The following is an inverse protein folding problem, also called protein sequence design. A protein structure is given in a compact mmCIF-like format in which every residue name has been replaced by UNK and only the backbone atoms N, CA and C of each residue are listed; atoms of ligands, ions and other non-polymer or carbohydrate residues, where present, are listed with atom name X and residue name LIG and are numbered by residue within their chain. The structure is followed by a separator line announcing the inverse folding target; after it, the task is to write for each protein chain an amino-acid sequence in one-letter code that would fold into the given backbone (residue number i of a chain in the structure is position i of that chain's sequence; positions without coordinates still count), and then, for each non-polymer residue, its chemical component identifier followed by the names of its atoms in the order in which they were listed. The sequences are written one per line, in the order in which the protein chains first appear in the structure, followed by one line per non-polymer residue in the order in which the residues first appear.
data_IF_472246326549
#
_entry.id   IF_472246326549
#
_cell.length_a   1.000
_cell.length_b   1.000
_cell.length_c   1.000
_cell.angle_alpha   90.00
_cell.angle_beta   90.00
_cell.angle_gamma   90.00
#
_symmetry.space_group_name_H-M   'P 1'
#
loop_
_entity.id
_entity.type
_entity.pdbx_description
1 polymer ?
#
# COMPACT_ATOMS: atom_id res chain seq x y z
N UNK A 1 9.54 15.32 19.02
CA UNK A 1 9.21 15.32 17.77
C UNK A 1 8.92 16.88 16.84
N UNK A 2 7.79 17.25 17.49
CA UNK A 2 7.15 18.32 17.35
C UNK A 2 7.88 19.52 17.52
N UNK A 3 8.59 19.52 18.57
CA UNK A 3 9.14 20.82 19.44
C UNK A 3 10.74 20.83 18.06
N UNK A 4 11.05 19.76 17.94
CA UNK A 4 12.31 19.62 17.04
C UNK A 4 12.28 20.54 15.24
N UNK A 5 10.81 20.38 15.13
CA UNK A 5 10.33 21.39 13.36
C UNK A 5 10.59 22.59 14.25
N UNK A 6 9.68 23.03 15.20
CA UNK A 6 9.52 24.46 15.42
C UNK A 6 10.82 24.63 15.99
N UNK A 7 11.34 23.97 16.43
CA UNK A 7 12.94 25.06 16.91
C UNK A 7 13.84 25.56 15.60
N UNK A 8 13.45 24.02 14.40
CA UNK A 8 14.68 24.10 13.68
C UNK A 8 13.75 25.87 12.38
N UNK A 9 12.47 25.56 12.26
CA UNK A 9 12.01 26.88 11.83
C UNK A 9 11.97 28.08 12.66
N UNK A 10 12.06 28.32 13.60
CA UNK A 10 12.52 29.61 14.54
C UNK A 10 13.39 29.69 14.33
N UNK A 11 14.52 28.60 14.01
CA UNK A 11 16.10 29.47 14.48
C UNK A 11 16.49 29.72 12.43
N UNK A 12 15.70 29.14 11.58
CA UNK A 12 15.86 29.90 10.10
C UNK A 12 15.21 31.06 10.01
N UNK A 13 13.78 31.41 10.99
CA UNK A 13 13.35 33.08 10.33
C UNK A 13 13.98 34.23 11.41
N UNK A 14 15.33 33.55 12.34
CA UNK A 14 15.79 34.28 13.32
C UNK A 14 16.78 34.83 12.62
N UNK A 15 17.70 33.70 11.97
CA UNK A 15 18.74 33.86 10.94
C UNK A 15 18.21 34.42 9.79
N UNK A 16 17.01 34.44 8.72
CA UNK A 16 17.00 35.38 8.13
C UNK A 16 16.28 37.08 8.57
N UNK A 17 15.98 37.01 9.62
CA UNK A 17 15.96 38.31 10.58
C UNK A 17 17.38 39.27 10.86
N UNK A 18 18.69 38.23 11.30
CA UNK A 18 19.49 39.02 11.32
C UNK A 18 20.14 39.16 10.13
N UNK A 19 20.22 38.61 9.17
CA UNK A 19 20.71 38.81 7.95
C UNK A 19 20.06 40.55 7.26
N UNK A 20 18.57 40.11 7.23
CA UNK A 20 18.00 41.77 7.30
C UNK A 20 18.28 42.64 8.06
N UNK A 21 18.75 42.42 9.62
CA UNK A 21 19.25 43.41 10.30
C UNK A 21 21.03 43.99 10.10
N UNK A 22 21.90 43.07 8.86
CA UNK A 22 22.78 43.63 8.49
C UNK A 22 23.30 44.19 7.41
N UNK A 23 21.64 44.65 6.89
CA UNK A 23 21.36 44.89 5.45
C UNK A 23 21.83 44.06 4.27
N UNK A 24 21.82 42.83 4.50
CA UNK A 24 22.11 42.10 2.85
C UNK A 24 20.83 42.05 2.46
N UNK A 25 20.26 41.77 3.19
CA UNK A 25 18.09 41.82 2.45
C UNK A 25 17.91 42.94 3.30
N UNK A 26 16.68 43.74 1.85
CA UNK A 26 16.01 44.99 2.49
C UNK A 26 14.64 44.54 3.30
N UNK A 27 14.34 43.09 3.64
CA UNK A 27 13.47 42.96 4.99
C UNK A 27 13.92 41.50 4.94
N UNK A 28 13.14 40.72 6.39
CA UNK A 28 13.18 39.69 6.84
C UNK A 28 12.55 39.06 5.45
N UNK A 29 10.97 38.83 4.64
CA UNK A 29 10.20 38.15 4.12
C UNK A 29 11.43 38.06 2.43
N UNK A 30 11.85 39.30 2.39
CA UNK A 30 13.06 38.55 1.39
C UNK A 30 13.88 38.42 1.30
N UNK A 31 14.54 37.81 2.65
CA UNK A 31 15.50 37.10 2.94
C UNK A 31 15.30 35.58 2.96
N UNK A 32 14.09 35.44 3.80
CA UNK A 32 13.47 34.07 3.82
C UNK A 32 12.98 33.60 2.18
N UNK A 33 12.35 34.33 1.18
CA UNK A 33 12.39 34.19 -0.30
C UNK A 33 13.74 33.99 -0.67
N UNK A 34 14.65 34.68 -0.85
CA UNK A 34 15.58 34.85 -1.54
C UNK A 34 16.42 33.13 -1.18
N UNK A 35 16.73 32.90 0.18
CA UNK A 35 17.05 31.57 0.69
C UNK A 35 16.24 30.56 0.26
N UNK A 36 14.71 30.63 0.63
CA UNK A 36 14.19 29.57 -0.39
C UNK A 36 14.52 29.22 -1.70
N UNK A 37 15.09 30.11 -2.29
CA UNK A 37 14.80 30.14 -4.16
C UNK A 37 16.48 29.57 -4.19
N UNK A 38 17.41 29.89 -3.82
CA UNK A 38 18.53 29.20 -3.64
C UNK A 38 18.30 27.94 -4.13
N UNK A 39 19.05 27.57 -5.12
CA UNK A 39 19.17 26.06 -5.67
C UNK A 39 20.23 25.45 -6.69
N UNK A 40 20.25 24.26 -7.22
CA UNK A 40 20.90 23.99 -8.23
C UNK A 40 20.02 23.16 -9.31
N UNK A 41 20.36 23.03 -10.38
CA UNK A 41 19.91 22.44 -11.68
C UNK A 41 20.58 21.14 -12.04
N UNK A 42 19.60 20.13 -11.78
CA UNK A 42 19.47 18.51 -12.45
C UNK A 42 18.96 18.10 -13.50
N UNK A 43 19.36 17.73 -14.57
CA UNK A 43 19.18 17.53 -15.59
C UNK A 43 18.40 18.75 -16.43
N UNK A 44 18.42 19.79 -16.04
CA UNK A 44 17.32 21.32 -16.66
C UNK A 44 16.61 21.75 -15.61
N UNK A 45 15.86 20.95 -14.32
CA UNK A 45 15.11 21.03 -13.57
C UNK A 45 15.60 21.79 -12.65
N UNK A 46 15.73 22.88 -12.21
CA UNK A 46 16.17 23.65 -10.88
C UNK A 46 15.32 23.32 -9.88
N UNK A 47 16.29 22.82 -8.82
CA UNK A 47 15.72 22.22 -7.39
C UNK A 47 16.00 23.44 -7.06
N UNK A 48 15.05 23.92 -5.66
CA UNK A 48 15.36 25.26 -4.87
C UNK A 48 14.94 24.34 -3.27
N UNK A 49 15.84 25.19 -2.38
CA UNK A 49 15.87 24.90 -0.89
C UNK A 49 14.20 24.71 -0.61
N UNK A 50 13.17 25.93 -1.28
CA UNK A 50 11.60 25.61 -0.67
C UNK A 50 11.20 24.41 -1.52
N UNK A 51 11.56 24.00 -2.60
CA UNK A 51 10.72 22.46 -2.95
C UNK A 51 11.41 21.61 -2.01
N UNK A 52 12.59 21.41 -1.44
CA UNK A 52 13.09 20.61 -0.71
C UNK A 52 12.26 20.63 0.48
N UNK A 53 12.52 21.56 1.53
CA UNK A 53 11.77 21.67 2.75
C UNK A 53 9.93 21.27 2.21
N UNK A 54 9.27 21.95 0.82
CA UNK A 54 8.03 21.55 0.92
C UNK A 54 8.03 19.90 0.66
N UNK A 55 8.90 19.22 0.37
CA UNK A 55 8.98 17.73 -0.18
C UNK A 55 8.95 17.24 0.89
N UNK A 56 9.74 17.66 1.91
CA UNK A 56 9.92 16.75 3.46
C UNK A 56 8.66 16.97 4.22
N UNK A 57 8.21 18.42 3.91
CA UNK A 57 6.81 18.58 4.85
C UNK A 57 5.98 17.61 3.87
N UNK A 58 5.54 17.45 2.69
CA UNK A 58 4.99 16.48 2.23
C UNK A 58 4.63 15.49 2.53
N UNK A 59 6.28 14.57 2.78
CA UNK A 59 6.51 13.40 3.05
C UNK A 59 5.65 12.80 4.51
N UNK A 60 6.55 14.01 5.31
CA UNK A 60 6.25 13.60 7.07
C UNK A 60 4.54 13.62 6.87
N UNK A 61 4.29 14.60 6.21
CA UNK A 61 2.20 15.23 6.27
C UNK A 61 1.58 13.53 5.66
N UNK A 62 2.34 12.95 5.08
CA UNK A 62 1.79 11.33 4.48
C UNK A 62 1.93 10.15 5.42
N UNK A 63 3.01 10.19 5.96
CA UNK A 63 3.41 9.21 7.00
C UNK A 63 2.61 9.43 8.38
N UNK A 64 2.31 10.87 8.68
CA UNK A 64 1.49 11.08 10.17
C UNK A 64 0.32 10.70 9.31
N UNK A 65 -0.43 10.65 8.05
CA UNK A 65 -1.81 9.78 7.90
C UNK A 65 -1.38 8.67 7.96
N UNK A 66 -0.70 8.07 7.14
CA UNK A 66 -0.43 6.84 7.72
C UNK A 66 -0.41 6.36 8.91
N UNK A 67 0.14 7.05 9.75
CA UNK A 67 0.46 6.89 11.45
C UNK A 67 -1.44 6.89 11.60
N UNK A 68 -2.22 7.91 11.67
CA UNK A 68 -3.49 7.97 11.85
C UNK A 68 -4.48 6.84 11.87
N UNK A 69 -3.87 6.43 10.30
CA UNK A 69 -5.20 5.25 10.00
C UNK A 69 -4.89 3.85 10.34
N UNK A 70 -3.45 4.03 10.74
CA UNK A 70 -3.05 2.60 11.09
C UNK A 70 -3.62 2.60 12.71
N UNK A 71 -3.56 3.96 13.17
CA UNK A 71 -4.07 3.57 15.00
C UNK A 71 -5.20 3.62 14.77
N UNK A 72 -5.92 4.09 13.94
CA UNK A 72 -7.82 3.92 13.93
C UNK A 72 -8.21 2.56 13.44
N UNK A 73 -7.15 1.86 12.88
CA UNK A 73 -7.40 0.45 12.51
C UNK A 73 -7.38 -0.86 13.83
N UNK A 74 -6.71 -0.39 14.64
CA UNK A 74 -6.15 -1.12 15.62
C UNK A 74 -6.86 -0.71 16.91
N UNK A 75 -7.34 0.26 17.11
CA UNK A 75 -7.71 0.60 18.27
C UNK A 75 -9.49 0.75 17.94
N UNK A 76 -10.06 0.98 16.43
CA UNK A 76 -11.65 0.71 16.72
C UNK A 76 -12.22 -0.10 15.52
N UNK A 77 -11.23 -0.59 14.75
CA UNK A 77 -11.69 -1.17 13.91
C UNK A 77 -11.42 -3.22 13.83
N UNK A 78 -10.06 -3.49 14.30
CA UNK A 78 -10.02 -4.64 14.58
C UNK A 78 -10.57 -5.30 15.32
N UNK A 79 -10.66 -4.83 16.67
CA UNK A 79 -11.06 -5.10 17.74
C UNK A 79 -12.63 -5.76 17.82
N UNK A 80 -13.66 -4.68 16.59
CA UNK A 80 -15.01 -4.91 16.32
C UNK A 80 -14.96 -5.55 15.73
N UNK A 81 -14.04 -6.44 14.78
CA UNK A 81 -14.44 -7.45 13.67
C UNK A 81 -13.49 -8.77 13.91
N UNK A 82 -13.28 -9.41 15.43
CA UNK A 82 -12.10 -9.98 16.07
C UNK A 82 -10.96 -10.68 14.96
N UNK A 83 -10.58 -9.43 14.42
CA UNK A 83 -9.74 -9.87 13.35
C UNK A 83 -8.35 -10.06 14.36
N UNK A 84 -7.62 -11.54 13.95
CA UNK A 84 -6.75 -12.33 14.67
C UNK A 84 -5.38 -11.05 14.51
N UNK A 85 -4.26 -11.15 15.36
CA UNK A 85 -3.50 -9.87 15.88
C UNK A 85 -2.11 -9.90 14.97
N UNK A 86 -1.76 -11.10 14.43
CA UNK A 86 -0.89 -11.51 12.81
C UNK A 86 -1.30 -10.93 11.78
N UNK A 87 -3.07 -11.26 11.50
CA UNK A 87 -3.66 -10.15 10.30
C UNK A 87 -3.42 -8.99 10.64
N UNK A 88 -3.66 -8.15 11.40
CA UNK A 88 -3.43 -7.10 11.74
C UNK A 88 -2.76 -6.25 11.44
N UNK A 89 -1.31 -7.01 12.04
CA UNK A 89 -0.25 -6.64 11.81
C UNK A 89 0.44 -6.13 10.65
N UNK A 90 0.20 -7.43 9.76
CA UNK A 90 0.62 -7.39 8.58
C UNK A 90 -0.14 -6.44 7.45
N UNK A 91 -1.68 -6.22 7.79
CA UNK A 91 -2.42 -4.94 6.97
C UNK A 91 -1.78 -3.85 7.66
N UNK A 92 -1.40 -3.40 8.58
CA UNK A 92 -0.51 -2.10 8.85
C UNK A 92 0.91 -2.13 8.41
N UNK A 93 1.41 -3.30 8.06
CA UNK A 93 2.56 -3.02 7.73
C UNK A 93 2.53 -2.56 6.18
N UNK A 94 1.65 -3.34 5.05
CA UNK A 94 1.03 -2.67 3.97
C UNK A 94 0.48 -1.83 3.70
N UNK A 95 -0.21 -0.84 4.44
CA UNK A 95 -0.62 0.16 4.59
C UNK A 95 0.92 1.40 5.05
N UNK A 96 1.66 0.84 5.95
CA UNK A 96 2.54 1.76 6.26
C UNK A 96 3.51 1.95 4.50
N UNK A 97 3.95 0.75 4.58
CA UNK A 97 5.12 0.77 3.32
C UNK A 97 3.90 1.27 1.77
N UNK A 98 3.13 1.33 1.46
CA UNK A 98 2.24 1.88 0.69
C UNK A 98 2.39 3.29 0.53
N UNK A 99 2.38 3.79 1.97
CA UNK A 99 2.27 5.22 2.08
C UNK A 99 3.81 5.71 1.95
N UNK A 100 4.75 4.81 2.58
CA UNK A 100 6.14 5.08 1.99
C UNK A 100 6.12 5.92 0.67
N UNK A 101 6.04 4.04 -0.18
CA UNK A 101 5.89 4.61 -1.64
C UNK A 101 5.35 5.88 -2.31
N UNK A 102 3.62 5.78 -1.91
CA UNK A 102 2.87 7.08 -2.34
C UNK A 102 3.95 8.38 -2.26
N UNK A 103 4.39 8.82 -0.48
CA UNK A 103 4.68 9.67 -0.48
C UNK A 103 6.04 9.90 -0.61
N UNK A 104 6.58 9.22 -1.24
CA UNK A 104 7.87 9.59 -1.68
C UNK A 104 7.82 9.82 -3.11
N UNK A 105 6.75 8.50 -3.59
CA UNK A 105 6.63 9.83 -5.16
C UNK A 105 6.25 11.02 -5.50
N UNK A 106 5.11 11.11 -4.37
CA UNK A 106 4.98 12.83 -4.76
C UNK A 106 5.95 13.95 -3.74
N UNK A 107 6.85 13.32 -3.28
CA UNK A 107 8.12 14.54 -2.54
C UNK A 107 8.71 14.64 -3.90
N UNK A 108 8.98 13.38 -4.42
CA UNK A 108 9.98 13.87 -5.78
C UNK A 108 9.12 14.61 -6.88
N UNK A 109 7.90 14.37 -6.76
CA UNK A 109 7.46 15.31 -8.00
C UNK A 109 7.16 17.16 -7.46
N UNK A 110 7.19 17.18 -6.44
CA UNK A 110 6.89 18.36 -5.31
C UNK A 110 8.90 18.84 -5.55
N UNK A 111 9.69 18.35 -5.95
CA UNK A 111 11.00 18.80 -6.24
C UNK A 111 11.16 18.91 -7.63
N UNK A 112 10.18 18.42 -8.42
CA UNK A 112 10.55 19.04 -9.93
C UNK A 112 10.99 17.67 -10.75
N UNK A 113 11.36 16.49 -9.93
CA UNK A 113 11.81 15.54 -10.47
C UNK A 113 10.37 14.43 -10.64
N UNK A 114 10.40 14.52 -12.39
CA UNK A 114 8.78 14.31 -12.78
C UNK A 114 8.83 12.93 -12.86
N UNK A 115 7.24 12.57 -12.28
CA UNK A 115 6.92 11.24 -11.99
C UNK A 115 7.78 10.27 -13.15
N UNK A 116 7.89 10.90 -14.38
CA UNK A 116 7.88 10.20 -15.61
C UNK A 116 8.87 9.40 -15.67
N UNK A 117 9.96 9.69 -15.21
CA UNK A 117 11.42 9.27 -14.84
C UNK A 117 11.32 7.64 -14.09
N UNK A 118 10.43 8.03 -12.82
CA UNK A 118 10.14 6.62 -12.24
C UNK A 118 8.77 5.85 -12.46
N UNK A 119 7.73 6.37 -14.00
CA UNK A 119 6.83 5.40 -14.28
C UNK A 119 7.81 4.11 -15.03
N UNK A 120 8.64 4.38 -15.77
CA UNK A 120 9.08 3.07 -16.07
C UNK A 120 9.68 2.17 -15.22
N UNK A 121 10.33 2.50 -14.13
CA UNK A 121 10.65 1.68 -12.75
C UNK A 121 9.68 0.87 -12.11
N UNK A 122 8.38 1.73 -12.07
CA UNK A 122 7.15 1.58 -11.20
C UNK A 122 6.22 0.61 -12.07
N UNK A 123 6.09 0.85 -13.59
CA UNK A 123 5.45 0.21 -14.28
C UNK A 123 6.61 -1.35 -14.22
N UNK A 124 7.50 -1.11 -14.31
CA UNK A 124 8.66 -2.94 -14.31
C UNK A 124 8.28 -3.64 -13.35
N UNK A 125 8.29 -3.24 -11.81
CA UNK A 125 7.90 -3.59 -10.62
C UNK A 125 6.59 -3.99 -10.73
N UNK A 126 5.83 -3.38 -11.42
CA UNK A 126 3.98 -3.71 -11.05
C UNK A 126 4.02 -4.83 -11.94
N UNK A 127 4.69 -5.36 -12.95
CA UNK A 127 4.80 -6.63 -13.90
C UNK A 127 5.05 -7.42 -13.02
N UNK A 128 6.19 -7.00 -12.33
CA UNK A 128 6.57 -8.33 -11.74
C UNK A 128 6.08 -9.02 -10.05
N UNK A 129 5.40 -7.69 -9.33
CA UNK A 129 4.83 -7.97 -8.76
C UNK A 129 2.83 -8.79 -9.50
N UNK A 130 2.57 -8.10 -10.54
CA UNK A 130 1.79 -8.45 -11.10
C UNK A 130 1.74 -10.34 -11.24
N UNK A 131 2.92 -10.72 -12.00
CA UNK A 131 2.95 -11.82 -12.06
C UNK A 131 3.15 -12.73 -10.95
N UNK A 132 3.68 -12.01 -9.43
CA UNK A 132 4.33 -12.63 -8.21
C UNK A 132 2.60 -13.14 -7.84
N UNK A 133 1.67 -12.17 -8.28
CA UNK A 133 0.52 -12.29 -7.38
C UNK A 133 -0.76 -12.82 -8.35
N UNK A 134 -0.59 -13.36 -9.36
CA UNK A 134 -1.37 -13.99 -10.37
C UNK A 134 -2.18 -14.89 -10.03
N UNK A 135 -1.54 -16.04 -9.04
CA UNK A 135 -2.35 -17.20 -8.61
C UNK A 135 -3.15 -16.80 -7.60
N UNK A 136 -3.01 -15.47 -6.99
CA UNK A 136 -3.75 -15.35 -6.09
C UNK A 136 -5.23 -14.49 -6.14
N UNK A 137 -4.90 -13.59 -7.64
CA UNK A 137 -5.70 -13.32 -8.37
C UNK A 137 -6.76 -14.26 -8.71
N UNK A 138 -5.74 -14.89 -9.90
CA UNK A 138 -7.10 -16.30 -9.88
C UNK A 138 -7.35 -16.85 -9.22
N UNK A 139 -7.14 -17.52 -7.74
CA UNK A 139 -7.89 -18.20 -6.75
C UNK A 139 -8.96 -17.21 -6.40
N UNK A 140 -8.68 -16.18 -6.60
CA UNK A 140 -9.69 -15.35 -5.30
C UNK A 140 -10.55 -15.07 -6.74
N UNK A 141 -10.62 -14.56 -8.14
CA UNK A 141 -11.57 -14.64 -9.11
C UNK A 141 -12.33 -15.97 -9.43
N UNK A 142 -11.69 -16.85 -9.36
CA UNK A 142 -12.14 -18.25 -9.33
C UNK A 142 -13.32 -18.82 -7.54
N UNK A 143 -12.82 -17.97 -7.17
CA UNK A 143 -14.01 -18.06 -5.49
C UNK A 143 -15.14 -17.26 -6.10
N UNK A 144 -14.89 -16.31 -6.48
CA UNK A 144 -16.57 -15.72 -6.67
C UNK A 144 -16.98 -16.26 -7.60
N UNK A 145 -16.24 -16.59 -9.12
CA UNK A 145 -17.55 -17.63 -10.03
C UNK A 145 -17.87 -18.33 -9.32
N UNK A 146 -17.04 -19.44 -8.50
CA UNK A 146 -18.09 -20.55 -7.87
C UNK A 146 -19.07 -20.08 -6.89
N UNK A 147 -18.93 -18.93 -6.22
CA UNK A 147 -19.93 -18.08 -5.19
C UNK A 147 -21.14 -17.92 -6.01
N UNK A 148 -20.76 -17.15 -7.13
CA UNK A 148 -21.61 -16.63 -7.68
C UNK A 148 -22.82 -17.31 -9.07
N UNK A 149 -22.32 -18.62 -9.41
CA UNK A 149 -22.58 -19.29 -10.22
C UNK A 149 -23.18 -20.43 -9.96
N UNK A 150 -22.71 -21.09 -8.44
CA UNK A 150 -22.83 -21.93 -7.67
C UNK A 150 -23.29 -23.53 -8.39
N UNK A 151 -21.94 -23.50 -9.00
CA UNK A 151 -21.99 -24.87 -9.73
C UNK A 151 -21.74 -26.12 -8.75
N UNK A 152 -20.79 -25.42 -7.77
CA UNK A 152 -20.35 -26.09 -6.22
C UNK A 152 -21.08 -26.04 -5.19
N UNK A 153 -21.52 -26.15 -4.15
CA UNK A 153 -22.24 -25.82 -3.11
C UNK A 153 -21.53 -26.53 -1.40
N UNK A 154 -21.47 -25.86 -0.85
CA UNK A 154 -21.25 -26.50 0.47
C UNK A 154 -22.52 -28.12 0.86
N UNK A 155 -21.79 -29.22 0.86
CA UNK A 155 -22.64 -30.18 0.92
C UNK A 155 -22.47 -31.14 0.14
N UNK A 156 -22.29 -30.28 -1.29
CA UNK A 156 -21.98 -31.44 -2.46
C UNK A 156 -20.87 -32.54 -2.31
N UNK A 157 -21.07 -33.46 -2.83
CA UNK A 157 -20.79 -34.94 -2.59
C UNK A 157 -19.89 -34.28 -4.28
N UNK A 158 -18.47 -34.45 -4.24
CA UNK A 158 -17.70 -34.18 -5.62
C UNK A 158 -16.58 -35.35 -5.93
N UNK A 159 -15.71 -35.44 -7.11
CA UNK A 159 -14.59 -36.12 -7.53
C UNK A 159 -13.99 -35.21 -7.70
N UNK A 160 -12.43 -34.49 -6.77
CA UNK A 160 -11.57 -33.83 -8.10
C UNK A 160 -10.29 -34.35 -7.75
N UNK A 161 -9.74 -34.63 -9.17
CA UNK A 161 -9.10 -35.41 -9.18
C UNK A 161 -8.72 -36.97 -9.09
N UNK A 162 -9.97 -37.26 -9.20
CA UNK A 162 -10.02 -38.78 -8.80
C UNK A 162 -10.27 -38.96 -7.33
N UNK A 163 -10.22 -37.90 -6.41
CA UNK A 163 -10.62 -38.27 -4.94
C UNK A 163 -12.45 -37.57 -4.93
N UNK A 164 -13.07 -38.38 -3.98
CA UNK A 164 -14.59 -38.21 -3.60
C UNK A 164 -14.00 -37.66 -2.22
N UNK A 165 -15.37 -36.92 -2.29
CA UNK A 165 -15.46 -35.88 -0.97
C UNK A 165 -16.62 -35.17 -0.89
N UNK A 166 -16.78 -34.74 0.03
CA UNK A 166 -17.52 -33.40 0.50
C UNK A 166 -17.06 -31.99 0.71
N UNK A 167 -17.78 -31.59 0.02
CA UNK A 167 -17.47 -29.79 0.12
C UNK A 167 -17.57 -29.68 1.31
N UNK A 168 -17.11 -29.16 2.45
CA UNK A 168 -17.21 -28.51 3.73
C UNK A 168 -17.39 -26.97 3.57
N UNK A 169 -16.15 -26.27 2.73
CA UNK A 169 -16.11 -24.60 2.84
C UNK A 169 -16.23 -24.29 1.59
N UNK A 170 -16.76 -22.98 1.54
CA UNK A 170 -16.25 -22.43 -0.08
C UNK A 170 -15.08 -21.03 0.64
N UNK A 171 -14.33 -21.27 0.10
CA UNK A 171 -13.53 -19.89 0.87
C UNK A 171 -12.89 -19.12 -0.30
N UNK A 172 -12.56 -17.61 0.02
CA UNK A 172 -12.23 -17.04 -1.33
C UNK A 172 -10.99 -17.27 -2.14
N UNK A 173 -10.13 -18.19 -1.69
CA UNK A 173 -8.92 -18.78 -2.42
C UNK A 173 -9.15 -20.29 -2.52
N UNK A 174 -9.60 -21.05 -1.97
CA UNK A 174 -9.41 -22.68 -1.78
C UNK A 174 -10.62 -22.87 -0.96
N UNK A 175 -11.09 -24.26 -1.82
CA UNK A 175 -12.25 -24.98 -1.10
C UNK A 175 -11.60 -25.91 -0.05
N UNK A 176 -12.58 -26.05 0.84
CA UNK A 176 -12.12 -27.38 2.03
C UNK A 176 -13.21 -28.13 1.32
N UNK A 177 -12.51 -29.79 1.05
CA UNK A 177 -13.16 -30.88 0.79
C UNK A 177 -13.07 -31.87 1.87
N UNK A 178 -13.91 -32.76 2.44
CA UNK A 178 -14.08 -33.29 3.27
C UNK A 178 -13.87 -34.95 2.69
N UNK A 179 -12.52 -35.78 2.45
CA UNK A 179 -12.23 -36.87 1.94
C UNK A 179 -13.66 -38.23 2.47
N UNK A 180 -13.79 -39.15 1.65
CA UNK A 180 -14.49 -40.19 2.75
C UNK A 180 -13.62 -40.91 3.45
N UNK A 181 -12.10 -40.53 3.43
CA UNK A 181 -11.21 -41.67 4.56
C UNK A 181 -11.18 -40.45 5.32
N UNK A 182 -11.92 -39.57 5.83
CA UNK A 182 -12.07 -38.72 6.55
C UNK A 182 -10.66 -37.60 6.86
N UNK A 183 -10.55 -37.15 5.79
CA UNK A 183 -8.80 -36.08 5.47
C UNK A 183 -9.88 -34.86 5.15
N UNK A 184 -9.19 -33.83 5.83
CA UNK A 184 -9.09 -32.78 4.83
C UNK A 184 -8.28 -32.12 3.35
N UNK A 185 -9.23 -32.38 2.57
CA UNK A 185 -8.44 -31.92 0.87
C UNK A 185 -8.58 -30.24 0.46
N UNK A 186 -7.61 -29.30 0.66
CA UNK A 186 -7.45 -28.12 0.45
C UNK A 186 -7.16 -28.03 -1.19
N UNK A 187 -8.42 -27.63 -1.98
CA UNK A 187 -8.10 -27.38 -3.28
C UNK A 187 -8.17 -25.91 -3.68
N UNK A 188 -7.30 -25.13 -4.47
CA UNK A 188 -7.21 -24.13 -4.75
C UNK A 188 -8.68 -23.39 -5.91
N UNK A 189 -9.27 -22.76 -5.51
CA UNK A 189 -10.45 -22.48 -6.40
C UNK A 189 -10.61 -22.07 -7.98
N UNK A 190 -9.37 -21.87 -8.39
CA UNK A 190 -8.66 -22.23 -9.62
C UNK A 190 -8.57 -23.49 -10.46
N UNK A 191 -8.63 -24.11 -9.85
CA UNK A 191 -8.69 -25.53 -10.36
C UNK A 191 -9.72 -26.09 -10.13
N UNK A 192 -10.98 -25.71 -9.17
CA UNK A 192 -12.22 -25.86 -9.37
C UNK A 192 -12.68 -25.61 -10.65
N UNK A 193 -12.05 -24.77 -11.27
CA UNK A 193 -13.19 -23.84 -12.19
C UNK A 193 -12.09 -23.95 -13.39
N UNK A 194 -11.13 -24.48 -13.51
CA UNK A 194 -10.56 -24.28 -14.62
C UNK A 194 -10.04 -25.72 -15.16
N UNK A 195 -10.55 -27.24 -14.41
CA UNK A 195 -10.50 -28.84 -14.34
C UNK A 195 -11.75 -29.01 -14.24
N UNK A 196 -12.13 -30.61 -14.49
CA UNK A 196 -13.12 -31.20 -14.78
C UNK A 196 -13.67 -31.62 -13.25
N UNK A 197 -14.73 -31.11 -12.93
CA UNK A 197 -15.10 -31.59 -11.76
C UNK A 197 -16.86 -32.51 -11.88
N UNK A 198 -16.55 -33.19 -10.95
CA UNK A 198 -18.18 -34.23 -11.40
C UNK A 198 -18.58 -34.11 -9.49
N UNK A 199 -19.98 -33.49 -9.97
CA UNK A 199 -20.93 -32.72 -8.93
C UNK A 199 -21.97 -34.08 -8.86
N UNK A 200 -21.82 -34.95 -8.21
CA UNK A 200 -22.78 -35.93 -7.97
C UNK A 200 -24.04 -35.37 -7.22
N UNK A 201 -24.42 -34.22 -6.56
CA UNK A 201 -25.33 -33.97 -5.64
C UNK A 201 -26.46 -32.63 -6.56
N UNK A 202 -25.61 -32.74 -7.81
CA UNK A 202 -26.62 -31.61 -8.24
C UNK A 202 -27.86 -32.25 -9.43
#
# INVERSE_FOLDING_TARGET
RFNFIITLVVVFIVFAGILAAWGVYDNTWFAVKSILGLGFTVQGTKITLGEICWSVLLFYLILSISWMVRTYLESNFYPKRNIESGVGISINRLIYYSFIVIGFALAMEVMGIGLQNLTVIIGALGVGIGFGLQNIVNNFASGLILLFERSIKVGDVVVVNGTWGTVKHLGLRATIIQTFANAEMIVPNSDLVSSTVNNWTM
#
